data_IF_942923997437
#
_entry.id   IF_942923997437
#
_cell.length_a   1.000
_cell.length_b   1.000
_cell.length_c   1.000
_cell.angle_alpha   90.00
_cell.angle_beta   90.00
_cell.angle_gamma   90.00
#
_symmetry.space_group_name_H-M   'P 1'
#
loop_
_entity.id
_entity.type
_entity.pdbx_description
1 polymer ?
#
# COMPACT_ATOMS: atom_id res chain seq x y z
N UNK A 1 -11.26 6.27 -26.35
CA UNK A 1 -9.47 5.68 -26.86
C UNK A 1 -8.94 7.22 -27.18
N UNK A 2 -7.53 6.99 -26.48
CA UNK A 2 -6.53 8.26 -26.95
C UNK A 2 -6.35 8.31 -28.19
N UNK A 3 -6.03 9.25 -28.99
CA UNK A 3 -5.29 9.31 -30.18
C UNK A 3 -4.42 10.35 -29.90
N UNK A 4 -2.81 10.13 -30.36
CA UNK A 4 -1.96 11.18 -30.26
C UNK A 4 -1.70 12.21 -31.51
N UNK A 5 -1.64 12.85 -31.94
CA UNK A 5 -1.45 13.82 -32.97
C UNK A 5 -0.24 14.74 -32.87
N UNK A 6 0.62 14.89 -31.78
CA UNK A 6 2.02 15.59 -32.20
C UNK A 6 2.72 15.21 -30.81
N UNK A 7 4.35 15.19 -31.23
CA UNK A 7 5.04 14.93 -30.11
C UNK A 7 5.86 16.20 -30.37
N UNK A 8 6.28 16.77 -29.73
CA UNK A 8 7.64 17.85 -29.95
C UNK A 8 8.97 17.40 -28.45
N UNK A 9 9.86 18.26 -28.51
CA UNK A 9 11.27 17.93 -27.99
C UNK A 9 11.46 19.49 -27.95
N UNK A 10 11.42 20.25 -26.98
CA UNK A 10 12.45 21.32 -27.30
C UNK A 10 13.73 21.41 -26.08
N UNK A 11 14.85 21.49 -26.57
CA UNK A 11 16.13 22.27 -25.80
C UNK A 11 16.54 23.19 -25.77
N UNK A 12 16.56 24.19 -25.09
CA UNK A 12 17.64 25.05 -25.05
C UNK A 12 18.74 25.08 -24.63
N UNK A 13 20.34 25.05 -25.58
CA UNK A 13 21.59 25.29 -25.19
C UNK A 13 22.23 26.10 -24.16
N UNK A 14 23.15 25.96 -23.85
CA UNK A 14 24.12 27.20 -23.02
C UNK A 14 24.18 28.07 -24.07
N UNK A 15 24.42 27.79 -25.22
CA UNK A 15 24.88 28.71 -26.26
C UNK A 15 23.45 29.66 -26.26
N UNK A 16 22.49 29.31 -26.10
CA UNK A 16 20.74 30.05 -26.14
C UNK A 16 20.48 29.89 -27.26
N UNK A 17 21.17 28.52 -28.06
CA UNK A 17 19.78 28.10 -29.40
C UNK A 17 19.29 27.56 -28.90
N UNK A 18 18.05 27.18 -30.01
CA UNK A 18 17.22 26.21 -29.59
C UNK A 18 17.12 24.90 -31.03
N UNK A 19 16.75 23.61 -29.93
CA UNK A 19 17.35 22.22 -31.03
C UNK A 19 16.30 21.26 -30.48
N UNK A 20 16.04 20.20 -30.60
CA UNK A 20 14.71 19.23 -30.73
C UNK A 20 14.24 19.01 -32.06
N UNK A 21 13.04 18.43 -31.78
CA UNK A 21 12.20 17.88 -32.77
C UNK A 21 10.35 18.52 -32.87
N UNK A 22 9.59 18.17 -33.82
CA UNK A 22 8.13 18.08 -33.64
C UNK A 22 7.74 17.59 -34.63
N UNK A 23 7.11 16.18 -34.00
CA UNK A 23 6.49 15.07 -35.08
C UNK A 23 4.80 14.89 -34.99
N UNK A 24 4.31 15.17 -36.20
CA UNK A 24 2.99 14.86 -36.35
C UNK A 24 2.20 13.85 -36.49
N UNK A 25 1.90 13.23 -35.91
CA UNK A 25 1.02 11.70 -36.58
C UNK A 25 -0.10 11.88 -37.37
N UNK A 26 -0.48 10.60 -38.48
CA UNK A 26 -1.58 10.75 -38.84
C UNK A 26 -2.36 9.37 -38.25
N UNK A 27 -3.44 9.36 -38.91
CA UNK A 27 -4.18 8.13 -38.63
C UNK A 27 -3.70 6.95 -38.86
N UNK A 28 -3.88 5.66 -38.57
CA UNK A 28 -3.23 4.35 -39.27
C UNK A 28 -1.90 4.43 -38.51
N UNK A 29 -0.95 3.71 -39.42
CA UNK A 29 0.41 3.48 -39.03
C UNK A 29 0.74 4.88 -39.63
N UNK A 30 1.81 4.70 -38.43
CA UNK A 30 2.81 6.05 -38.89
C UNK A 30 4.47 5.11 -38.47
N UNK A 31 5.31 5.01 -39.62
CA UNK A 31 6.21 4.53 -39.43
C UNK A 31 7.71 5.51 -39.50
N UNK A 32 8.25 5.01 -37.78
CA UNK A 32 9.73 6.07 -37.93
C UNK A 32 11.27 5.09 -38.45
N UNK A 33 11.39 6.02 -39.48
CA UNK A 33 12.87 5.42 -39.68
C UNK A 33 13.86 6.49 -39.44
N UNK A 34 15.24 6.11 -39.68
CA UNK A 34 16.13 6.72 -39.12
C UNK A 34 17.45 5.63 -38.72
N UNK A 35 18.77 6.28 -39.15
CA UNK A 35 19.89 5.62 -38.73
C UNK A 35 19.96 5.48 -36.94
N UNK A 36 21.17 4.33 -36.86
CA UNK A 36 21.13 4.08 -34.96
C UNK A 36 21.71 5.19 -34.66
N UNK A 37 20.86 5.22 -33.34
CA UNK A 37 22.37 6.74 -32.23
C UNK A 37 21.25 7.96 -33.22
N UNK A 38 20.02 8.39 -34.38
CA UNK A 38 19.45 9.45 -34.59
C UNK A 38 18.37 9.72 -33.81
N UNK A 39 18.11 9.07 -33.14
CA UNK A 39 17.06 9.63 -31.62
C UNK A 39 15.47 8.91 -31.92
N UNK A 40 15.34 7.71 -32.48
CA UNK A 40 14.08 7.58 -33.32
C UNK A 40 13.89 6.65 -31.34
N UNK A 41 14.22 6.10 -30.68
CA UNK A 41 13.87 5.95 -29.31
C UNK A 41 13.26 7.36 -28.27
N UNK A 42 14.15 8.42 -29.19
CA UNK A 42 13.94 9.48 -28.04
C UNK A 42 12.83 9.50 -28.17
N UNK A 43 11.93 9.78 -29.61
CA UNK A 43 10.67 10.05 -29.66
C UNK A 43 9.69 9.55 -28.64
N UNK A 44 9.58 7.90 -29.18
CA UNK A 44 8.59 7.32 -27.88
C UNK A 44 9.24 7.37 -26.32
N UNK A 45 10.31 7.70 -25.73
CA UNK A 45 10.31 8.12 -24.89
C UNK A 45 9.99 9.67 -24.44
N UNK A 46 10.12 10.67 -25.26
CA UNK A 46 9.43 12.03 -24.79
C UNK A 46 7.83 11.38 -24.64
N UNK A 47 6.89 10.88 -25.57
CA UNK A 47 5.31 10.20 -25.41
C UNK A 47 5.13 9.60 -24.01
N UNK A 48 6.12 8.22 -23.65
CA UNK A 48 5.66 7.53 -22.59
C UNK A 48 6.36 8.58 -21.20
N UNK A 49 7.60 9.84 -21.30
CA UNK A 49 7.19 10.49 -20.13
C UNK A 49 6.31 11.42 -19.98
N UNK A 50 5.71 12.11 -21.80
CA UNK A 50 4.72 13.02 -21.08
C UNK A 50 3.37 12.46 -20.60
N UNK A 51 3.27 11.37 -20.23
CA UNK A 51 2.03 10.11 -20.33
C UNK A 51 2.30 9.96 -18.67
N UNK A 52 3.58 10.17 -18.19
CA UNK A 52 3.93 9.38 -17.06
C UNK A 52 4.38 8.24 -16.61
N UNK A 53 4.17 7.42 -17.91
CA UNK A 53 4.77 6.12 -18.03
C UNK A 53 6.58 5.72 -17.96
N UNK A 54 7.11 6.90 -17.49
CA UNK A 54 8.89 6.76 -17.67
C UNK A 54 9.12 5.52 -16.55
N UNK A 55 8.56 4.82 -15.58
CA UNK A 55 8.60 3.44 -15.26
C UNK A 55 9.00 2.38 -16.36
N UNK A 56 8.02 2.56 -17.54
CA UNK A 56 8.04 1.59 -18.61
C UNK A 56 9.62 1.73 -19.26
N UNK A 57 10.00 3.05 -19.54
CA UNK A 57 11.22 3.26 -20.19
C UNK A 57 12.19 2.63 -19.28
N UNK A 58 12.71 2.59 -18.07
CA UNK A 58 13.68 2.37 -17.08
C UNK A 58 13.49 2.09 -15.69
N UNK A 59 14.15 0.88 -15.14
CA UNK A 59 13.94 0.80 -13.47
C UNK A 59 13.64 1.70 -12.94
N UNK A 60 15.01 2.56 -13.37
CA UNK A 60 15.36 3.58 -12.31
C UNK A 60 14.95 5.18 -13.14
N UNK A 61 13.67 5.55 -12.93
CA UNK A 61 13.05 6.74 -13.28
C UNK A 61 13.99 8.05 -13.37
N UNK A 62 14.94 8.49 -13.08
CA UNK A 62 16.10 9.32 -13.09
C UNK A 62 16.67 9.10 -14.14
N UNK A 63 16.93 7.67 -14.68
CA UNK A 63 17.73 8.05 -16.20
C UNK A 63 16.44 6.89 -16.82
N UNK A 64 15.07 7.33 -17.38
CA UNK A 64 14.24 7.15 -17.76
C UNK A 64 14.59 7.94 -19.34
N UNK A 65 14.97 9.11 -19.48
CA UNK A 65 15.51 10.01 -19.98
C UNK A 65 16.81 9.83 -20.51
N UNK A 66 17.59 9.94 -21.93
CA UNK A 66 18.51 9.96 -22.56
C UNK A 66 19.44 11.39 -21.47
N UNK A 67 20.70 11.21 -21.91
CA UNK A 67 21.62 12.32 -21.56
C UNK A 67 21.77 13.55 -22.69
N UNK A 68 21.32 12.38 -24.01
CA UNK A 68 21.31 14.03 -24.75
C UNK A 68 20.12 14.64 -24.61
N UNK A 69 19.09 14.51 -23.66
CA UNK A 69 17.79 15.65 -22.91
C UNK A 69 18.36 16.20 -21.59
N UNK A 70 19.53 15.49 -21.03
CA UNK A 70 19.52 16.28 -19.64
C UNK A 70 20.81 16.80 -19.28
N UNK A 71 22.05 16.37 -20.07
CA UNK A 71 23.19 16.78 -19.89
C UNK A 71 23.83 17.98 -21.09
N UNK A 72 23.78 17.09 -21.88
CA UNK A 72 24.93 17.66 -23.40
C UNK A 72 24.55 16.68 -24.50
N UNK A 73 24.40 16.98 -25.45
CA UNK A 73 24.04 15.67 -27.18
C UNK A 73 25.24 16.82 -27.92
N UNK A 74 25.59 15.95 -29.09
CA UNK A 74 26.58 16.10 -30.02
C UNK A 74 26.00 16.23 -31.20
N UNK A 75 26.41 17.79 -31.83
CA UNK A 75 25.80 18.18 -32.93
C UNK A 75 27.31 19.08 -33.92
N UNK A 76 27.09 17.71 -35.12
CA UNK A 76 28.33 17.39 -35.92
C UNK A 76 29.89 17.59 -35.13
N UNK A 77 30.91 18.21 -34.82
CA UNK A 77 32.19 18.47 -34.05
C UNK A 77 31.72 19.01 -33.23
N UNK A 78 30.78 19.23 -32.50
CA UNK A 78 30.57 20.31 -30.77
C UNK A 78 29.85 19.00 -30.29
N UNK A 79 29.94 19.80 -28.88
CA UNK A 79 29.39 19.41 -27.52
C UNK A 79 28.47 20.21 -27.58
N UNK A 80 26.86 20.55 -27.53
CA UNK A 80 26.33 21.11 -26.83
C UNK A 80 25.45 21.12 -25.62
N UNK A 81 26.40 22.18 -24.40
CA UNK A 81 25.48 21.60 -23.28
C UNK A 81 23.96 22.04 -22.86
N UNK A 82 23.25 21.49 -22.38
CA UNK A 82 22.06 21.72 -22.30
C UNK A 82 21.93 23.03 -21.07
N UNK A 83 21.02 23.62 -21.18
CA UNK A 83 20.64 24.71 -20.37
C UNK A 83 18.95 24.42 -19.85
N UNK A 84 18.12 24.07 -20.87
CA UNK A 84 16.68 23.55 -20.63
C UNK A 84 15.84 22.47 -21.79
N UNK A 85 15.18 22.03 -21.30
CA UNK A 85 14.80 21.06 -21.85
C UNK A 85 13.04 20.24 -21.59
N UNK A 86 12.13 20.83 -22.50
CA UNK A 86 10.81 19.86 -22.37
C UNK A 86 10.33 19.36 -23.35
N UNK A 87 9.42 18.00 -22.82
CA UNK A 87 8.30 17.56 -24.20
C UNK A 87 7.16 17.83 -24.40
N UNK A 88 6.30 18.22 -25.66
CA UNK A 88 5.06 18.13 -25.58
C UNK A 88 4.66 17.15 -26.04
N UNK A 89 3.06 16.68 -25.81
CA UNK A 89 2.69 15.54 -26.44
C UNK A 89 0.95 15.71 -26.40
N UNK A 90 0.94 16.49 -27.67
CA UNK A 90 -0.65 16.30 -27.94
C UNK A 90 -1.35 15.03 -28.36
N UNK A 91 -2.44 15.37 -27.16
CA UNK A 91 -3.55 14.00 -27.13
C UNK A 91 -4.91 14.36 -27.62
N UNK A 92 -5.91 13.56 -28.23
CA UNK A 92 -7.27 13.58 -27.92
C UNK A 92 -7.66 12.08 -28.23
N UNK A 93 -9.47 13.03 -27.53
CA UNK A 93 -10.33 11.97 -27.81
C UNK A 93 -11.23 11.90 -28.15
N UNK A 94 -12.50 11.57 -28.53
CA UNK A 94 -13.86 12.23 -28.95
C UNK A 94 -14.53 13.07 -28.53
N UNK A 95 -14.00 13.47 -27.54
CA UNK A 95 -15.03 14.87 -26.89
C UNK A 95 -13.62 16.57 -26.77
N UNK A 96 -12.64 16.16 -26.43
CA UNK A 96 -11.34 17.32 -26.73
C UNK A 96 -10.03 16.61 -27.18
N UNK A 97 -9.22 17.77 -27.46
CA UNK A 97 -7.82 17.58 -27.35
C UNK A 97 -7.15 18.44 -26.24
N UNK A 98 -6.05 17.73 -26.08
CA UNK A 98 -5.30 18.60 -24.78
C UNK A 98 -3.96 18.45 -25.16
N UNK A 99 -2.92 19.46 -25.05
CA UNK A 99 -1.36 19.53 -24.97
C UNK A 99 -1.08 19.23 -23.81
N UNK A 100 0.29 18.47 -23.26
CA UNK A 100 0.57 17.44 -22.27
C UNK A 100 1.54 18.24 -22.19
N UNK A 101 2.30 19.16 -21.73
CA UNK A 101 4.12 19.29 -21.53
C UNK A 101 4.39 19.53 -19.85
N UNK A 102 5.53 18.84 -20.14
CA UNK A 102 6.76 18.18 -19.27
C UNK A 102 7.92 18.66 -19.40
N UNK A 103 8.82 19.33 -18.08
CA UNK A 103 9.65 19.90 -18.04
C UNK A 103 10.70 18.86 -17.77
N UNK A 104 11.78 18.84 -18.66
CA UNK A 104 13.00 17.71 -18.45
C UNK A 104 13.63 18.31 -17.41
N UNK A 105 14.47 18.94 -17.85
CA UNK A 105 15.96 19.59 -17.42
C UNK A 105 15.73 21.18 -17.00
N UNK A 106 15.68 21.93 -16.22
CA UNK A 106 15.84 23.43 -16.06
C UNK A 106 17.64 24.07 -14.94
N UNK A 107 18.33 24.20 -15.82
CA UNK A 107 19.63 25.11 -14.94
C UNK A 107 19.27 25.80 -14.30
N UNK A 108 18.38 26.86 -15.01
CA UNK A 108 18.67 27.93 -14.04
C UNK A 108 17.76 28.41 -12.74
N UNK A 109 16.60 27.50 -12.98
CA UNK A 109 15.14 27.60 -12.34
C UNK A 109 15.26 26.14 -11.87
N UNK A 110 14.62 25.92 -10.51
CA UNK A 110 14.19 24.87 -9.93
C UNK A 110 13.05 24.23 -10.22
N UNK A 111 13.04 23.44 -10.61
CA UNK A 111 11.73 23.01 -11.58
C UNK A 111 11.15 21.24 -10.85
N UNK A 112 10.09 20.99 -10.67
CA UNK A 112 9.57 20.01 -10.43
C UNK A 112 8.98 19.05 -11.25
N UNK A 113 10.06 17.72 -11.41
CA UNK A 113 9.35 17.07 -12.51
C UNK A 113 8.25 15.50 -12.42
N UNK A 114 7.72 15.97 -11.23
CA UNK A 114 6.16 15.83 -10.87
C UNK A 114 4.90 16.24 -11.23
N UNK A 115 5.19 17.63 -11.72
CA UNK A 115 4.29 18.65 -12.59
C UNK A 115 3.81 18.47 -13.72
N UNK A 116 2.83 17.92 -14.40
CA UNK A 116 2.57 18.14 -16.06
C UNK A 116 1.32 19.00 -15.95
N UNK A 117 1.96 20.02 -17.41
CA UNK A 117 0.73 20.90 -17.41
C UNK A 117 0.13 20.39 -18.38
N UNK A 118 -1.21 20.67 -18.02
CA UNK A 118 -2.29 20.59 -19.52
C UNK A 118 -2.97 21.84 -19.96
N UNK A 119 -2.41 22.02 -21.24
CA UNK A 119 -2.87 22.74 -21.75
C UNK A 119 -4.08 22.61 -22.74
N UNK A 120 -5.48 23.38 -22.99
CA UNK A 120 -6.28 23.36 -23.25
C UNK A 120 -6.43 23.76 -24.77
N UNK A 121 -7.31 23.30 -25.60
CA UNK A 121 -7.70 24.12 -26.80
C UNK A 121 -7.71 25.91 -26.71
N UNK A 122 -8.31 26.10 -25.22
CA UNK A 122 -8.62 27.63 -25.19
C UNK A 122 -7.09 28.41 -24.66
N UNK A 123 -6.33 27.97 -24.24
CA UNK A 123 -5.26 27.92 -23.72
C UNK A 123 -5.06 28.00 -22.74
N UNK A 124 -6.33 27.40 -21.44
CA UNK A 124 -6.66 27.19 -20.42
C UNK A 124 -5.23 26.23 -19.97
N UNK A 125 -4.37 26.53 -18.87
CA UNK A 125 -3.41 25.53 -18.32
C UNK A 125 -3.60 24.96 -16.80
N UNK A 126 -4.14 23.72 -16.92
CA UNK A 126 -4.07 23.56 -15.79
C UNK A 126 -2.86 22.43 -14.93
N UNK A 127 -2.46 22.55 -13.96
CA UNK A 127 -1.19 22.00 -13.36
C UNK A 127 -2.28 20.32 -12.48
N UNK A 128 -1.50 19.96 -12.91
CA UNK A 128 -1.28 17.92 -12.15
C UNK A 128 -0.23 17.87 -11.82
N UNK A 129 -0.25 17.23 -10.66
CA UNK A 129 0.83 16.05 -9.77
C UNK A 129 1.05 14.81 -10.10
N UNK A 130 2.44 13.83 -10.32
CA UNK A 130 2.51 12.96 -10.93
C UNK A 130 3.64 12.65 -9.73
N UNK A 131 3.44 10.93 -9.23
CA UNK A 131 4.51 9.97 -8.08
C UNK A 131 3.94 10.79 -7.16
N UNK A 132 3.14 11.44 -6.79
CA UNK A 132 2.83 11.83 -5.11
C UNK A 132 1.86 11.28 -4.91
N UNK A 133 1.27 10.73 -3.49
CA UNK A 133 0.19 10.62 -2.78
C UNK A 133 -0.89 10.89 -3.59
N UNK A 134 -1.65 9.81 -3.62
CA UNK A 134 -3.53 10.18 -4.34
C UNK A 134 -3.36 10.82 -5.80
N UNK A 135 -1.86 10.73 -6.44
CA UNK A 135 -1.75 10.77 -7.85
C UNK A 135 -2.92 10.09 -8.87
N UNK A 136 -3.46 8.60 -8.28
CA UNK A 136 -4.61 7.92 -8.42
C UNK A 136 -5.68 8.41 -8.00
N UNK A 137 -6.03 9.02 -7.11
CA UNK A 137 -7.57 8.84 -6.36
C UNK A 137 -7.82 10.62 -6.36
N UNK A 138 -6.83 11.55 -6.52
CA UNK A 138 -7.44 12.86 -5.98
C UNK A 138 -7.40 13.44 -7.49
N UNK A 139 -8.66 14.44 -7.75
CA UNK A 139 -9.12 15.30 -8.32
C UNK A 139 -7.69 15.92 -8.89
N UNK A 140 -6.68 16.77 -8.61
CA UNK A 140 -5.26 17.05 -8.88
C UNK A 140 -4.25 16.17 -8.85
N UNK A 141 -4.62 14.82 -9.26
CA UNK A 141 -4.01 13.54 -9.55
C UNK A 141 -3.65 13.77 -10.88
N UNK A 142 -2.57 13.32 -11.69
CA UNK A 142 -2.50 13.17 -13.62
C UNK A 142 -2.75 12.25 -13.62
N UNK A 143 -2.87 10.90 -12.99
CA UNK A 143 -3.75 9.25 -13.29
C UNK A 143 -5.21 9.60 -13.26
N UNK A 144 -5.45 10.32 -12.39
CA UNK A 144 -7.05 10.47 -11.95
C UNK A 144 -7.67 10.66 -13.26
N UNK A 145 -6.61 11.94 -13.83
CA UNK A 145 -7.41 12.85 -14.72
C UNK A 145 -7.19 11.78 -16.02
N UNK A 146 -6.07 11.02 -16.41
CA UNK A 146 -5.67 10.41 -17.36
C UNK A 146 -6.73 9.37 -17.74
N UNK A 147 -7.22 8.72 -16.56
CA UNK A 147 -8.06 7.09 -16.46
C UNK A 147 -9.36 8.34 -17.19
N UNK A 148 -9.87 8.93 -16.56
CA UNK A 148 -11.04 9.77 -16.94
C UNK A 148 -10.88 10.28 -18.21
N UNK A 149 -10.37 10.73 -18.93
CA UNK A 149 -9.59 11.14 -20.17
C UNK A 149 -9.86 10.47 -21.36
N UNK A 150 -8.88 8.90 -21.06
CA UNK A 150 -8.84 7.97 -21.60
C UNK A 150 -10.30 7.48 -21.68
N UNK A 151 -10.55 7.19 -20.73
CA UNK A 151 -11.96 6.45 -20.71
C UNK A 151 -11.86 4.99 -20.15
N UNK A 152 -10.52 4.86 -19.54
CA UNK A 152 -10.58 3.22 -18.75
C UNK A 152 -10.84 3.54 -17.02
N UNK A 153 -11.67 2.15 -17.31
CA UNK A 153 -12.73 1.88 -15.97
C UNK A 153 -11.59 0.78 -15.38
N UNK A 154 -10.65 1.63 -14.81
CA UNK A 154 -9.74 0.20 -13.67
C UNK A 154 -10.64 0.14 -12.73
N UNK A 155 -11.35 -1.08 -12.31
CA UNK A 155 -12.12 -1.73 -11.27
C UNK A 155 -11.52 -1.41 -9.94
N UNK A 156 -12.10 -1.20 -8.67
CA UNK A 156 -11.73 -0.76 -7.53
C UNK A 156 -12.25 -1.31 -6.44
N UNK A 157 -10.99 -1.81 -5.53
CA UNK A 157 -11.85 -2.50 -4.91
C UNK A 157 -11.51 -1.98 -3.14
N UNK A 158 -13.02 -2.12 -2.42
CA UNK A 158 -13.14 -0.87 -1.26
C UNK A 158 -12.45 -1.32 -0.32
N UNK A 159 -11.20 -1.52 0.48
CA UNK A 159 -10.56 -1.68 1.62
C UNK A 159 -10.43 -1.13 2.58
N UNK A 160 -11.23 -1.27 3.59
CA UNK A 160 -11.10 -0.05 4.94
C UNK A 160 -10.90 1.32 4.91
N UNK A 161 -12.17 1.29 3.75
CA UNK A 161 -12.76 2.58 3.63
C UNK A 161 -11.67 3.36 2.87
N UNK A 162 -11.05 2.75 2.00
CA UNK A 162 -9.67 3.24 1.07
C UNK A 162 -9.98 2.28 -0.20
N UNK A 163 -9.80 2.89 -1.28
CA UNK A 163 -9.52 2.58 -2.81
C UNK A 163 -8.17 1.97 -3.25
N UNK A 164 -8.38 0.63 -2.87
CA UNK A 164 -6.96 -0.26 -3.26
C UNK A 164 -7.10 0.16 -4.71
N UNK A 165 -6.19 0.33 -5.51
CA UNK A 165 -6.26 0.08 -7.28
C UNK A 165 -5.00 -1.45 -7.44
N UNK A 166 -5.87 -2.21 -8.11
CA UNK A 166 -5.82 -3.55 -7.94
C UNK A 166 -4.49 -3.76 -9.09
N UNK A 167 -5.20 -3.05 -10.26
CA UNK A 167 -4.35 -2.32 -11.36
C UNK A 167 -3.79 -1.31 -11.61
N UNK A 168 -2.79 -0.98 -11.96
CA UNK A 168 -2.66 0.71 -12.04
C UNK A 168 -2.29 0.99 -13.63
N UNK A 169 -2.56 2.06 -13.76
CA UNK A 169 -2.71 2.77 -15.52
C UNK A 169 -1.41 2.28 -16.28
N UNK A 170 -0.27 2.50 -15.22
CA UNK A 170 1.23 1.99 -16.07
C UNK A 170 1.10 0.81 -15.91
N UNK A 171 0.49 -0.06 -15.28
CA UNK A 171 0.30 -1.83 -15.50
C UNK A 171 -0.05 -1.83 -16.82
N UNK A 172 -1.56 -1.23 -16.99
CA UNK A 172 -2.05 -1.14 -18.57
C UNK A 172 -1.67 -0.75 -19.78
N UNK A 173 -0.69 0.27 -19.57
CA UNK A 173 0.37 0.80 -20.58
C UNK A 173 1.37 -0.24 -20.98
N UNK A 174 1.67 -0.99 -19.94
CA UNK A 174 3.14 -2.07 -20.13
C UNK A 174 1.95 -2.80 -21.94
N UNK A 175 1.03 -2.84 -21.72
CA UNK A 175 0.28 -3.77 -22.76
C UNK A 175 0.70 -2.98 -23.81
N UNK A 176 0.89 -1.78 -24.25
CA UNK A 176 0.64 -1.03 -25.35
C UNK A 176 1.71 -0.08 -25.56
N UNK A 177 2.88 -0.95 -25.39
CA UNK A 177 4.58 -0.85 -25.20
C UNK A 177 5.01 -2.02 -25.55
N UNK A 178 5.57 -2.06 -27.11
CA UNK A 178 6.56 -3.27 -27.12
C UNK A 178 8.04 -2.52 -27.56
N UNK A 179 8.82 -2.75 -26.30
CA UNK A 179 10.29 -2.19 -26.91
C UNK A 179 11.13 -2.79 -27.06
N UNK A 180 12.26 -2.72 -28.16
CA UNK A 180 13.23 -2.75 -28.90
C UNK A 180 13.86 -4.11 -28.20
N UNK A 181 14.38 -3.94 -27.40
CA UNK A 181 15.70 -5.28 -26.30
C UNK A 181 15.13 -5.66 -25.95
N UNK A 182 13.67 -5.81 -24.90
CA UNK A 182 12.89 -6.44 -24.07
C UNK A 182 11.83 -7.57 -24.64
N UNK A 183 11.15 -6.82 -25.64
CA UNK A 183 9.95 -7.01 -25.92
C UNK A 183 9.97 -8.49 -26.72
N UNK A 184 11.12 -9.13 -26.91
CA UNK A 184 11.18 -10.29 -27.67
C UNK A 184 11.10 -11.68 -26.51
N UNK A 185 11.26 -11.12 -25.12
CA UNK A 185 11.48 -11.99 -24.04
C UNK A 185 10.15 -12.37 -23.19
N UNK A 186 9.07 -11.44 -23.34
CA UNK A 186 8.15 -10.97 -22.41
C UNK A 186 6.97 -9.97 -23.29
N UNK A 187 5.82 -10.13 -23.59
CA UNK A 187 4.97 -9.04 -23.83
C UNK A 187 4.65 -8.14 -22.95
N UNK A 188 4.81 -8.78 -21.64
CA UNK A 188 4.36 -7.33 -20.53
C UNK A 188 5.94 -7.32 -19.86
N UNK A 189 6.78 -7.34 -20.42
CA UNK A 189 8.50 -7.26 -19.98
C UNK A 189 8.70 -5.88 -19.49
N UNK A 190 8.33 -4.64 -19.19
CA UNK A 190 8.13 -3.55 -18.59
C UNK A 190 7.27 -3.23 -17.41
N UNK A 191 6.47 -4.31 -17.46
CA UNK A 191 5.47 -4.24 -16.13
C UNK A 191 6.18 -3.59 -14.99
N UNK A 192 5.41 -2.51 -14.26
CA UNK A 192 5.85 -1.47 -13.48
C UNK A 192 5.67 -2.76 -11.77
N UNK A 193 6.23 -3.22 -11.01
CA UNK A 193 6.19 -3.58 -9.84
C UNK A 193 5.31 -2.49 -8.86
N UNK A 194 4.23 -2.82 -8.38
CA UNK A 194 3.39 -1.81 -7.50
C UNK A 194 2.79 -3.29 -6.34
N UNK A 195 3.48 -4.13 -6.33
CA UNK A 195 3.13 -4.93 -4.88
C UNK A 195 1.48 -5.40 -5.47
N UNK A 196 1.03 -5.57 -6.75
CA UNK A 196 0.18 -6.21 -7.31
C UNK A 196 0.34 -7.80 -7.20
N UNK A 197 -0.27 -8.70 -6.65
CA UNK A 197 -0.53 -10.15 -6.91
C UNK A 197 -0.48 -10.03 -7.90
N UNK A 198 0.21 -11.32 -9.06
CA UNK A 198 -0.19 -11.81 -10.03
C UNK A 198 -0.40 -10.78 -11.24
N UNK A 199 0.16 -9.30 -11.23
CA UNK A 199 -0.25 -8.22 -12.32
C UNK A 199 -0.12 -8.72 -13.62
N UNK A 200 0.60 -9.64 -14.01
CA UNK A 200 0.45 -10.24 -15.45
C UNK A 200 -1.15 -10.44 -15.75
N UNK A 201 -1.95 -11.69 -15.15
CA UNK A 201 -2.99 -12.50 -14.73
C UNK A 201 -3.81 -11.68 -14.73
N UNK A 202 -3.90 -10.42 -13.74
CA UNK A 202 -5.06 -9.17 -13.53
C UNK A 202 -4.90 -8.61 -15.21
N UNK A 203 -4.07 -7.92 -15.26
CA UNK A 203 -3.69 -7.36 -16.72
C UNK A 203 -4.66 -7.97 -17.87
N UNK A 204 -4.12 -9.31 -18.17
CA UNK A 204 -4.93 -9.89 -19.15
C UNK A 204 -6.27 -10.58 -18.96
N UNK A 205 -6.87 -10.52 -17.51
CA UNK A 205 -7.88 -10.78 -16.95
C UNK A 205 -9.30 -9.27 -18.19
N UNK A 206 -7.96 -8.13 -17.48
CA UNK A 206 -8.37 -6.62 -17.96
C UNK A 206 -8.87 -6.45 -19.27
N UNK A 207 -8.10 -6.64 -19.84
CA UNK A 207 -7.39 -6.80 -21.33
C UNK A 207 -8.78 -7.79 -21.71
N UNK A 208 -9.66 -8.30 -21.26
CA UNK A 208 -10.68 -9.36 -22.12
C UNK A 208 -11.24 -9.44 -21.12
N UNK A 209 -11.51 -8.15 -20.60
CA UNK A 209 -13.24 -7.84 -20.05
C UNK A 209 -13.84 -9.51 -19.13
N UNK A 210 -12.84 -9.87 -18.72
CA UNK A 210 -13.54 -11.14 -17.87
C UNK A 210 -13.54 -10.99 -16.38
N UNK A 211 -14.83 -11.57 -15.88
CA UNK A 211 -15.41 -11.77 -14.63
C UNK A 211 -14.53 -12.26 -13.86
N UNK A 212 -13.97 -13.19 -13.61
CA UNK A 212 -13.02 -13.82 -13.34
C UNK A 212 -11.83 -12.77 -12.62
N UNK A 213 -11.95 -11.15 -12.83
CA UNK A 213 -10.80 -10.67 -12.30
C UNK A 213 -11.62 -9.61 -11.26
N UNK A 214 -13.07 -9.91 -11.40
CA UNK A 214 -13.63 -9.17 -9.67
C UNK A 214 -13.81 -10.25 -8.81
N UNK A 215 -13.79 -11.69 -9.17
CA UNK A 215 -13.31 -12.69 -8.18
C UNK A 215 -12.31 -12.74 -7.53
N UNK A 216 -11.19 -12.77 -8.66
CA UNK A 216 -9.90 -13.02 -7.81
C UNK A 216 -9.87 -11.16 -6.95
N UNK A 217 -10.39 -10.52 -7.22
CA UNK A 217 -10.64 -9.17 -6.50
C UNK A 217 -11.11 -9.10 -5.29
N UNK A 218 -12.18 -9.97 -4.72
CA UNK A 218 -13.30 -10.90 -3.47
C UNK A 218 -12.71 -11.28 -2.52
N UNK A 219 -11.73 -12.39 -3.48
CA UNK A 219 -10.56 -13.56 -2.50
C UNK A 219 -9.63 -12.49 -2.46
N UNK A 220 -9.02 -11.71 -2.41
CA UNK A 220 -7.72 -10.76 -1.78
C UNK A 220 -8.06 -9.80 -0.74
N UNK A 221 -9.76 -9.21 -1.07
CA UNK A 221 -10.02 -8.79 0.15
C UNK A 221 -10.22 -9.65 1.02
N UNK A 222 -10.69 -10.65 0.91
CA UNK A 222 -11.04 -11.60 1.87
C UNK A 222 -10.33 -11.77 3.16
N UNK A 223 -9.23 -12.23 2.46
CA UNK A 223 -7.62 -12.84 2.58
C UNK A 223 -7.08 -11.57 3.73
N UNK A 224 -6.81 -10.50 2.87
CA UNK A 224 -6.64 -9.35 3.42
C UNK A 224 -7.29 -9.10 5.52
N UNK A 225 -8.80 -9.21 4.71
CA UNK A 225 -9.66 -9.11 6.63
C UNK A 225 -9.38 -9.94 7.13
N UNK A 226 -9.03 -11.32 6.42
CA UNK A 226 -9.31 -12.53 7.57
C UNK A 226 -8.09 -12.35 8.37
N UNK A 227 -6.52 -12.22 7.83
CA UNK A 227 -5.10 -11.91 7.94
C UNK A 227 -5.13 -10.56 8.70
N UNK A 228 -6.04 -9.60 9.08
CA UNK A 228 -6.25 -8.43 10.30
C UNK A 228 -7.32 -9.28 11.75
N UNK A 229 -8.08 -9.95 11.13
CA UNK A 229 -8.98 -10.75 11.92
C UNK A 229 -8.08 -11.28 12.70
N UNK A 230 -7.29 -12.39 12.67
CA UNK A 230 -6.15 -13.00 13.00
C UNK A 230 -4.95 -12.51 13.77
N UNK A 231 -4.46 -11.33 13.37
CA UNK A 231 -3.71 -11.11 14.10
C UNK A 231 -4.26 -9.83 15.44
N UNK A 232 -5.39 -9.41 14.80
CA UNK A 232 -6.49 -9.11 16.24
C UNK A 232 -6.41 -9.71 17.76
N UNK A 233 -7.12 -10.88 17.03
CA UNK A 233 -7.77 -12.42 18.16
C UNK A 233 -5.91 -12.80 18.51
N UNK A 234 -5.05 -13.08 17.93
CA UNK A 234 -3.32 -12.76 18.22
C UNK A 234 -2.96 -12.16 19.42
N UNK A 235 -3.41 -10.58 19.30
CA UNK A 235 -3.27 -9.93 20.03
C UNK A 235 -3.90 -9.80 21.43
N UNK A 236 -5.18 -10.09 21.58
CA UNK A 236 -5.95 -10.59 21.92
C UNK A 236 -6.31 -11.40 23.12
N UNK A 237 -5.53 -13.03 22.74
CA UNK A 237 -5.31 -13.74 23.23
C UNK A 237 -3.78 -13.72 24.34
N UNK A 238 -3.11 -12.69 23.02
CA UNK A 238 -1.36 -12.51 24.07
C UNK A 238 -2.27 -11.73 25.31
N UNK A 239 -3.03 -10.92 25.26
CA UNK A 239 -3.35 -9.63 26.55
C UNK A 239 -3.49 -10.57 27.63
N UNK A 240 -4.99 -11.57 27.07
CA UNK A 240 -5.85 -12.70 28.02
C UNK A 240 -4.71 -13.19 29.33
N UNK A 241 -3.89 -14.15 27.87
CA UNK A 241 -2.62 -14.90 28.83
C UNK A 241 -1.21 -14.35 29.25
N UNK A 242 -1.03 -12.99 29.08
CA UNK A 242 -0.26 -12.09 30.21
C UNK A 242 -0.96 -11.58 31.27
N UNK A 243 -2.29 -11.34 31.45
CA UNK A 243 -3.14 -10.73 32.59
C UNK A 243 -3.81 -12.41 33.72
N UNK A 244 -3.67 -13.48 32.76
CA UNK A 244 -3.63 -14.71 33.47
C UNK A 244 -2.22 -14.98 34.35
N UNK A 245 -1.09 -15.29 33.41
CA UNK A 245 0.35 -15.23 33.83
C UNK A 245 0.51 -14.61 35.27
N UNK A 246 0.04 -13.24 35.40
CA UNK A 246 0.60 -12.62 35.94
C UNK A 246 -0.59 -12.34 37.59
N UNK A 247 -1.60 -13.43 37.35
CA UNK A 247 -2.52 -13.97 38.65
C UNK A 247 -2.71 -15.23 38.97
N UNK A 248 -1.44 -15.98 38.03
CA UNK A 248 -1.30 -17.11 38.18
C UNK A 248 -2.76 -18.41 38.15
N UNK A 249 -3.18 -17.75 36.80
CA UNK A 249 -4.46 -18.15 36.70
C UNK A 249 -3.86 -19.06 35.33
N UNK A 250 -4.40 -19.89 34.98
CA UNK A 250 -4.67 -21.08 33.75
C UNK A 250 -5.77 -20.81 32.96
N UNK A 251 -5.82 -20.54 31.67
CA UNK A 251 -7.27 -20.71 30.90
C UNK A 251 -7.10 -21.62 30.31
N UNK A 252 -8.29 -22.39 30.08
CA UNK A 252 -8.13 -23.44 29.20
C UNK A 252 -9.05 -23.27 28.63
N UNK A 253 -9.60 -24.21 27.12
CA UNK A 253 -9.95 -24.28 25.70
C UNK A 253 -9.93 -22.78 25.49
N UNK A 254 -9.50 -21.64 25.31
CA UNK A 254 -8.98 -20.70 24.25
C UNK A 254 -8.00 -21.01 23.32
N UNK A 255 -8.26 -21.20 21.99
CA UNK A 255 -7.13 -21.30 20.83
C UNK A 255 -6.54 -20.41 20.83
N UNK A 256 -5.36 -20.19 20.63
CA UNK A 256 -4.25 -19.40 20.03
C UNK A 256 -4.07 -18.74 19.16
N UNK A 257 -4.99 -19.77 18.67
CA UNK A 257 -5.16 -19.37 16.60
C UNK A 257 -6.79 -19.54 16.15
N UNK A 258 -7.27 -18.76 15.39
CA UNK A 258 -8.55 -18.79 14.74
C UNK A 258 -8.72 -19.72 14.02
N UNK A 259 -9.21 -20.81 13.70
CA UNK A 259 -9.59 -21.33 12.82
C UNK A 259 -10.80 -22.00 12.01
N UNK A 260 -11.22 -22.34 11.20
CA UNK A 260 -12.37 -22.46 10.84
C UNK A 260 -13.45 -23.67 11.87
N UNK A 261 -12.20 -24.16 12.68
CA UNK A 261 -12.95 -25.23 13.61
C UNK A 261 -13.31 -25.15 14.84
N UNK A 262 -12.87 -23.41 15.38
CA UNK A 262 -12.99 -22.67 16.35
C UNK A 262 -14.74 -22.07 16.55
N UNK A 263 -15.58 -22.48 17.36
CA UNK A 263 -17.08 -21.98 17.52
C UNK A 263 -16.91 -21.21 18.81
N UNK A 264 -18.19 -20.46 19.11
CA UNK A 264 -17.71 -19.77 19.72
C UNK A 264 -18.48 -20.72 21.40
N UNK A 265 -19.47 -21.48 20.95
CA UNK A 265 -19.99 -22.63 22.33
C UNK A 265 -18.64 -23.36 22.20
N UNK A 266 -17.02 -23.22 21.78
CA UNK A 266 -15.63 -23.65 22.40
C UNK A 266 -15.09 -23.14 23.17
N UNK A 267 -15.40 -21.50 22.76
CA UNK A 267 -14.87 -20.38 23.53
C UNK A 267 -15.95 -20.76 25.01
N UNK A 268 -17.15 -20.12 24.74
CA UNK A 268 -17.65 -20.49 26.31
C UNK A 268 -17.96 -21.01 27.05
N UNK A 269 -17.35 -22.10 26.68
CA UNK A 269 -16.59 -23.21 27.42
C UNK A 269 -14.75 -23.24 28.07
N UNK A 270 -14.41 -22.19 27.63
CA UNK A 270 -13.32 -22.11 28.42
C UNK A 270 -13.24 -21.44 29.71
N UNK A 271 -12.94 -21.67 30.59
CA UNK A 271 -12.58 -22.14 32.32
C UNK A 271 -11.04 -21.85 32.72
N UNK A 272 -11.70 -20.38 33.65
CA UNK A 272 -10.30 -20.04 34.11
C UNK A 272 -10.04 -20.85 35.52
N UNK A 273 -8.67 -21.62 35.70
CA UNK A 273 -8.44 -22.12 36.49
C UNK A 273 -7.23 -21.57 37.47
N UNK A 274 -7.02 -21.56 38.73
CA UNK A 274 -6.13 -20.94 39.32
C UNK A 274 -4.75 -22.23 40.06
N UNK A 275 -3.62 -22.20 39.42
CA UNK A 275 -2.06 -22.71 39.61
C UNK A 275 -2.03 -22.57 41.56
N UNK A 276 -2.86 -23.80 41.93
CA UNK A 276 -2.58 -23.81 43.92
C UNK A 276 -1.45 -25.08 44.36
N UNK A 277 -0.51 -25.10 44.81
CA UNK A 277 0.56 -26.13 45.00
C UNK A 277 0.74 -27.28 43.79
N UNK A 278 0.99 -26.82 42.24
CA UNK A 278 1.07 -27.64 41.40
C UNK A 278 -0.24 -28.04 40.91
N UNK A 279 -0.98 -27.90 41.37
CA UNK A 279 -2.18 -28.48 40.71
C UNK A 279 -3.20 -27.03 40.15
N UNK A 280 -4.18 -27.32 39.36
CA UNK A 280 -4.88 -26.47 38.79
C UNK A 280 -6.61 -26.76 39.32
N UNK A 281 -6.92 -25.85 40.17
CA UNK A 281 -8.30 -25.64 40.52
C UNK A 281 -8.73 -24.80 40.16
N UNK A 282 -10.31 -24.80 40.13
CA UNK A 282 -11.29 -24.22 39.50
C UNK A 282 -11.56 -23.04 41.21
N UNK A 283 -12.03 -21.41 40.42
CA UNK A 283 -12.00 -20.46 40.87
C UNK A 283 -12.60 -20.55 42.18
N UNK A 284 -13.70 -21.23 41.75
CA UNK A 284 -14.94 -21.57 42.78
C UNK A 284 -14.17 -22.69 43.78
N UNK A 285 -14.01 -23.51 43.76
CA UNK A 285 -13.23 -24.17 44.43
C UNK A 285 -11.84 -23.80 45.70
N UNK A 286 -11.46 -22.55 44.74
CA UNK A 286 -10.55 -22.13 45.49
C UNK A 286 -10.97 -20.92 46.48
N UNK A 287 -12.09 -20.38 46.05
CA UNK A 287 -12.75 -19.96 46.80
C UNK A 287 -13.14 -20.60 47.92
N UNK A 288 -13.74 -21.81 48.28
CA UNK A 288 -14.05 -22.41 48.86
C UNK A 288 -13.13 -23.01 50.10
N UNK A 289 -12.09 -23.36 49.84
CA UNK A 289 -10.57 -23.85 50.06
C UNK A 289 -10.38 -22.39 50.90
N UNK A 290 -10.01 -21.23 50.30
CA UNK A 290 -9.46 -19.85 51.19
C UNK A 290 -10.86 -19.84 52.63
N UNK A 291 -12.14 -19.55 51.85
CA UNK A 291 -13.18 -19.31 53.12
C UNK A 291 -13.18 -20.13 54.44
N UNK A 292 -12.79 -21.90 53.65
CA UNK A 292 -12.26 -22.68 54.87
C UNK A 292 -11.05 -22.24 55.60
N UNK A 293 -10.34 -22.39 55.38
CA UNK A 293 -9.07 -21.80 55.75
C UNK A 293 -9.01 -20.80 56.57
N UNK A 294 -10.01 -19.83 56.52
CA UNK A 294 -9.82 -18.18 56.92
C UNK A 294 -10.96 -18.69 58.39
N UNK A 295 -11.73 -19.64 57.97
CA UNK A 295 -12.69 -20.02 59.22
C UNK A 295 -12.00 -20.72 60.18
N UNK A 296 -10.85 -21.64 59.71
CA UNK A 296 -10.32 -22.50 60.85
C UNK A 296 -8.81 -21.66 61.68
N UNK A 297 -8.46 -20.69 60.81
CA UNK A 297 -7.68 -19.54 61.84
C UNK A 297 -8.87 -18.83 62.69
N UNK A 298 -9.37 -18.53 62.09
CA UNK A 298 -10.43 -17.62 63.27
C UNK A 298 -10.78 -18.41 64.23
N UNK A 299 -10.87 -19.49 64.29
CA UNK A 299 -11.19 -20.36 65.14
C UNK A 299 -9.89 -20.94 65.82
N UNK A 300 -8.51 -20.90 65.28
CA UNK A 300 -7.70 -21.27 65.61
C UNK A 300 -7.08 -19.78 66.44
N UNK A 301 -7.46 -19.17 65.64
CA UNK A 301 -7.20 -17.24 66.68
C UNK A 301 -8.13 -17.70 68.04
N UNK A 302 -9.22 -17.73 67.90
CA UNK A 302 -10.02 -18.40 69.23
C UNK A 302 -9.64 -18.98 70.30
N UNK A 303 -9.20 -20.06 69.89
CA UNK A 303 -8.85 -21.21 70.57
C UNK A 303 -7.04 -20.30 71.22
N UNK A 304 -6.27 -19.51 70.35
CA UNK A 304 -5.18 -19.17 70.41
C UNK A 304 -5.43 -17.64 71.24
N UNK A 305 -6.32 -16.92 71.26
CA UNK A 305 -6.38 -16.19 72.15
C UNK A 305 -6.62 -16.10 73.22
N UNK A 306 -6.89 -17.71 73.93
CA UNK A 306 -6.23 -17.84 75.26
C UNK A 306 -4.77 -17.90 75.92
N UNK A 307 -4.28 -17.91 74.78
CA UNK A 307 -2.51 -17.96 74.35
C UNK A 307 -1.95 -16.83 73.46
N UNK A 308 -1.99 -15.56 74.22
CA UNK A 308 -1.74 -14.94 73.15
C UNK A 308 -1.20 -14.50 71.47
N UNK A 309 -1.87 -13.92 70.63
CA UNK A 309 -1.21 -13.69 69.48
C UNK A 309 0.02 -13.14 68.88
N UNK A 310 1.17 -14.00 67.85
CA UNK A 310 2.11 -12.83 67.90
C UNK A 310 2.07 -12.45 66.45
N UNK A 311 2.92 -10.95 66.59
CA UNK A 311 2.99 -10.13 65.25
C UNK A 311 2.83 -10.27 64.03
N UNK A 312 3.46 -12.51 63.96
CA UNK A 312 3.23 -12.13 62.37
C UNK A 312 1.87 -12.94 61.98
N UNK A 313 1.47 -13.96 62.66
CA UNK A 313 -0.12 -13.75 62.26
C UNK A 313 -0.92 -12.88 62.25
N UNK A 314 -0.72 -12.17 63.00
CA UNK A 314 -1.08 -10.39 62.27
C UNK A 314 -0.94 -10.03 61.28
N UNK A 315 0.07 -10.51 60.93
CA UNK A 315 0.52 -9.23 58.96
C UNK A 315 -0.25 -10.44 58.45
N UNK A 316 -0.46 -11.97 58.55
CA UNK A 316 -0.99 -12.74 57.18
C UNK A 316 -2.22 -12.63 57.35
N UNK A 317 -3.21 -11.95 58.58
CA UNK A 317 -4.49 -11.84 58.69
C UNK A 317 -4.97 -10.59 57.50
N UNK A 318 -3.94 -9.65 57.70
CA UNK A 318 -3.73 -8.39 57.02
C UNK A 318 -3.71 -8.89 55.83
N UNK A 319 -2.50 -9.48 55.30
CA UNK A 319 -2.47 -9.84 53.90
C UNK A 319 -3.62 -11.09 53.43
N UNK A 320 -4.26 -11.52 54.09
CA UNK A 320 -5.54 -12.52 53.36
C UNK A 320 -6.83 -11.34 52.83
N UNK A 321 -6.91 -9.97 53.76
CA UNK A 321 -8.10 -9.37 54.16
C UNK A 321 -8.03 -8.56 52.49
N UNK A 322 -6.30 -8.15 52.45
CA UNK A 322 -6.20 -7.50 50.90
C UNK A 322 -6.29 -8.33 49.84
N UNK A 323 -6.23 -9.60 49.51
CA UNK A 323 -6.43 -10.52 48.96
C UNK A 323 -7.82 -10.43 48.08
N UNK A 324 -8.69 -10.82 49.37
CA UNK A 324 -10.21 -10.76 49.52
C UNK A 324 -10.80 -9.58 48.72
N UNK A 325 -10.34 -8.45 49.48
CA UNK A 325 -10.82 -7.41 48.67
C UNK A 325 -10.51 -7.26 47.08
N UNK A 326 -9.04 -7.23 46.74
CA UNK A 326 -8.63 -7.45 45.02
C UNK A 326 -9.68 -8.08 44.69
N UNK A 327 -9.50 -9.92 44.75
CA UNK A 327 -10.82 -10.70 44.53
C UNK A 327 -12.26 -10.37 44.17
N UNK A 328 -12.54 -9.51 45.33
CA UNK A 328 -14.13 -8.64 45.18
C UNK A 328 -14.01 -7.36 43.88
N UNK A 329 -13.32 -6.73 43.72
CA UNK A 329 -12.87 -5.99 42.48
C UNK A 329 -13.01 -6.19 41.70
N UNK A 330 -12.18 -7.39 40.82
CA UNK A 330 -12.34 -8.31 40.13
C UNK A 330 -13.74 -8.93 39.62
N UNK A 331 -14.49 -9.24 40.34
CA UNK A 331 -16.16 -9.58 40.40
C UNK A 331 -17.20 -8.84 40.00
N UNK A 332 -16.67 -7.64 40.56
CA UNK A 332 -17.56 -5.64 39.84
C UNK A 332 -17.42 -5.80 38.52
N UNK A 333 -16.38 -6.44 37.76
CA UNK A 333 -15.90 -5.67 35.88
C UNK A 333 -16.69 -6.33 35.22
N UNK A 334 -17.50 -7.71 35.49
CA UNK A 334 -18.36 -8.29 34.86
C UNK A 334 -19.67 -7.52 34.66
#
# INVERSE_FOLDING_TARGET
MINISNVSLEIIGKDNNKYGFSHNFNKGINILTGKNSSGKSTILSCIYFCLGMEQLLSSNVKHALDKSLTESFNLDSDTINIKRSFCTLTIGNEKESVTIKREIVDKEFPIDRNIIYLIKKDGTVIKKFLHKNKDHSSNKGFYTWLKSFSGIDIPLVNIDKKDKNLIYLQQIFSATMVEQTKGWTDFFAQMPYFNTMEPKKKLSQFLLGLSSLENDLKEEHYKEELEKIKKEWKNDYNIINDLASNNDILINNIPDKITLSVTLNKIEKSEALIIHNNDSINIELMIDILNSTLKDLKEDNYKNKVKGLSDAQTKEIENIALYNNQLKSIKEIN
#
